data_IF_173412753397
#
_entry.id   IF_173412753397
#
_cell.length_a   1.000
_cell.length_b   1.000
_cell.length_c   1.000
_cell.angle_alpha   90.00
_cell.angle_beta   90.00
_cell.angle_gamma   90.00
#
_symmetry.space_group_name_H-M   'P 1'
#
loop_
_entity.id
_entity.type
_entity.pdbx_description
1 polymer ?
#
# COMPACT_ATOMS: atom_id res chain seq x y z
N UNK A 1 -10.88 0.25 10.91
CA UNK A 1 -10.50 -0.60 10.15
C UNK A 1 -12.35 -1.47 10.76
N UNK A 2 -12.51 -2.09 9.86
CA UNK A 2 -14.07 -2.55 10.04
C UNK A 2 -13.73 -3.70 11.49
N UNK A 3 -13.25 -4.58 10.69
CA UNK A 3 -12.88 -5.64 11.52
C UNK A 3 -11.98 -5.47 13.34
N UNK A 4 -11.88 -4.27 13.29
CA UNK A 4 -11.47 -3.70 15.06
C UNK A 4 -12.17 -2.98 15.61
N UNK A 5 -13.91 -2.71 15.43
CA UNK A 5 -14.78 -2.54 15.73
C UNK A 5 -14.76 -0.77 16.18
N UNK A 6 -14.70 0.21 15.57
CA UNK A 6 -13.20 0.48 14.33
C UNK A 6 -11.90 0.77 14.69
N UNK A 7 -11.83 0.82 15.77
CA UNK A 7 -9.92 1.40 15.98
C UNK A 7 -9.19 0.55 16.83
N UNK A 8 -8.27 1.07 16.40
CA UNK A 8 -6.85 0.34 17.02
C UNK A 8 -6.25 0.80 17.47
N UNK A 9 -5.96 2.28 17.15
CA UNK A 9 -4.78 3.31 17.94
C UNK A 9 -5.48 4.87 17.52
N UNK A 10 -5.24 5.81 18.25
CA UNK A 10 -6.06 6.76 17.97
C UNK A 10 -5.35 7.94 18.33
N UNK A 11 -5.21 9.14 17.85
CA UNK A 11 -4.39 10.30 18.59
C UNK A 11 -5.30 11.36 19.29
N UNK A 12 -5.18 11.53 20.54
CA UNK A 12 -6.21 11.88 21.63
C UNK A 12 -5.45 13.56 21.70
N UNK A 13 -6.70 14.36 22.26
CA UNK A 13 -5.86 16.25 22.40
C UNK A 13 -5.01 15.69 23.19
N UNK A 14 -4.20 15.31 23.98
CA UNK A 14 -3.21 15.07 24.74
C UNK A 14 -2.47 14.24 24.63
N UNK A 15 -2.28 13.49 23.70
CA UNK A 15 -1.27 12.67 23.15
C UNK A 15 -1.39 12.36 21.83
N UNK A 16 -1.18 13.23 20.85
CA UNK A 16 -1.39 13.24 19.89
C UNK A 16 0.33 13.33 18.86
N UNK A 17 0.59 12.79 17.67
CA UNK A 17 1.69 13.17 17.23
C UNK A 17 1.40 13.10 15.65
N UNK A 18 1.41 13.91 15.07
CA UNK A 18 1.40 14.27 13.42
C UNK A 18 2.52 13.07 12.74
N UNK A 19 1.59 12.92 11.72
CA UNK A 19 1.59 11.68 10.73
C UNK A 19 1.78 10.39 11.25
N UNK A 20 1.45 10.45 12.55
CA UNK A 20 0.83 8.54 13.06
C UNK A 20 -0.56 8.56 13.42
N UNK A 21 -0.92 7.82 13.36
CA UNK A 21 -2.62 7.04 13.84
C UNK A 21 -2.67 7.48 15.00
N UNK A 22 -2.01 7.23 16.22
CA UNK A 22 -1.94 7.96 17.53
C UNK A 22 -1.30 6.38 17.96
N UNK A 23 -1.85 6.57 19.69
CA UNK A 23 -1.46 4.95 20.68
C UNK A 23 -2.20 4.24 20.19
N UNK A 24 -1.82 2.68 20.40
CA UNK A 24 -2.51 1.53 20.56
C UNK A 24 -3.61 1.89 21.60
N UNK A 25 -4.87 1.04 21.33
CA UNK A 25 -6.32 1.37 22.54
C UNK A 25 -5.12 0.31 23.95
N UNK A 26 -5.96 0.81 24.64
CA UNK A 26 -5.75 -0.20 25.96
C UNK A 26 -6.31 -1.30 25.95
N UNK A 27 -5.48 -2.63 26.44
CA UNK A 27 -6.10 -3.77 26.64
C UNK A 27 -6.07 -4.68 24.91
N UNK A 28 -5.54 -4.10 23.91
CA UNK A 28 -5.02 -4.72 22.54
C UNK A 28 -3.55 -5.42 22.88
N UNK A 29 -3.12 -6.04 22.15
CA UNK A 29 -1.16 -7.02 21.88
C UNK A 29 -1.56 -6.54 20.49
N UNK A 30 -0.16 -6.38 20.05
CA UNK A 30 0.10 -5.61 19.14
C UNK A 30 1.66 -6.92 18.96
N UNK A 31 1.67 -7.70 17.25
CA UNK A 31 2.68 -7.71 17.04
C UNK A 31 3.14 -7.47 15.76
N UNK A 32 4.43 -7.19 15.45
CA UNK A 32 5.36 -7.01 14.33
C UNK A 32 5.78 -8.10 13.51
N UNK A 33 5.69 -8.45 12.52
CA UNK A 33 6.58 -9.58 11.78
C UNK A 33 7.32 -8.56 10.96
N UNK A 34 8.36 -9.19 10.90
CA UNK A 34 9.68 -8.67 10.00
C UNK A 34 9.37 -8.93 8.39
N UNK A 35 9.48 -8.22 7.98
CA UNK A 35 8.66 -7.84 6.74
C UNK A 35 10.71 -7.93 5.60
N UNK A 36 11.03 -8.08 4.71
CA UNK A 36 12.62 -8.17 3.89
C UNK A 36 12.93 -6.77 3.24
N UNK A 37 13.11 -5.90 3.62
CA UNK A 37 12.85 -4.75 3.21
C UNK A 37 12.55 -3.70 3.27
N UNK A 38 11.99 -3.80 4.68
CA UNK A 38 11.61 -2.81 5.51
C UNK A 38 12.52 -2.87 6.92
N UNK A 39 13.15 -2.01 6.80
CA UNK A 39 14.56 -1.95 8.12
C UNK A 39 13.82 -1.16 9.56
N UNK A 40 12.61 -0.85 9.27
CA UNK A 40 12.25 0.19 10.78
C UNK A 40 10.62 -0.06 10.34
N UNK A 41 10.08 -0.92 10.96
CA UNK A 41 8.59 -1.68 10.76
C UNK A 41 8.95 -3.01 10.91
N UNK A 42 7.03 -3.16 10.53
CA UNK A 42 6.68 -4.77 10.30
C UNK A 42 4.96 -4.42 9.90
N UNK A 43 4.62 -6.45 9.30
CA UNK A 43 3.41 -6.24 9.11
C UNK A 43 2.54 -6.15 10.54
N UNK A 44 1.52 -5.62 10.93
CA UNK A 44 0.87 -5.18 12.11
C UNK A 44 0.03 -6.71 12.17
N UNK A 45 -0.20 -7.16 13.40
CA UNK A 45 -1.12 -8.00 13.99
C UNK A 45 -1.55 -7.78 15.04
N UNK A 46 -2.90 -7.67 15.08
CA UNK A 46 -3.45 -7.94 16.30
C UNK A 46 -4.17 -8.36 16.80
N UNK A 47 -4.42 -8.28 18.27
CA UNK A 47 -5.28 -9.01 19.33
C UNK A 47 -6.02 -8.61 20.28
N UNK A 48 -7.40 -8.58 20.56
CA UNK A 48 -7.93 -8.10 21.33
C UNK A 48 -9.42 -8.07 21.48
N UNK A 49 -9.79 -6.99 22.47
CA UNK A 49 -11.83 -7.46 22.81
C UNK A 49 -12.60 -6.75 21.47
N UNK A 50 -11.95 -6.03 21.29
CA UNK A 50 -12.58 -5.11 19.19
C UNK A 50 -11.84 -5.94 18.15
N UNK A 51 -11.20 -7.11 18.20
CA UNK A 51 -10.68 -7.53 17.31
C UNK A 51 -12.54 -8.76 16.69
N UNK A 52 -12.50 -8.57 15.76
CA UNK A 52 -14.21 -9.44 15.13
C UNK A 52 -13.70 -10.95 15.22
N UNK A 53 -15.23 -11.80 15.62
CA UNK A 53 -14.79 -13.26 16.29
C UNK A 53 -14.19 -14.09 14.27
N UNK A 54 -14.44 -13.34 13.23
CA UNK A 54 -14.46 -13.99 11.81
C UNK A 54 -14.93 -13.45 10.98
N UNK A 55 -14.77 -13.77 9.64
CA UNK A 55 -15.17 -14.08 8.76
C UNK A 55 -16.14 -15.13 8.21
N UNK A 56 -17.82 -14.72 7.79
CA UNK A 56 -18.58 -15.47 7.18
C UNK A 56 -18.07 -15.50 5.38
N UNK A 57 -17.56 -16.14 5.06
CA UNK A 57 -17.04 -16.00 3.46
C UNK A 57 -18.41 -16.67 2.70
N UNK A 58 -18.57 -16.43 1.33
CA UNK A 58 -19.98 -17.08 0.32
C UNK A 58 -19.31 -17.96 -0.38
N UNK A 59 -18.11 -18.61 -0.01
CA UNK A 59 -17.79 -19.74 -1.02
C UNK A 59 -17.68 -21.11 0.70
N UNK A 60 -17.88 -20.48 2.01
CA UNK A 60 -18.34 -21.34 2.79
C UNK A 60 -19.12 -20.99 3.76
N UNK A 61 -20.84 -21.48 3.51
CA UNK A 61 -21.68 -20.38 4.17
C UNK A 61 -21.84 -21.39 5.37
N UNK A 62 -22.27 -20.35 6.57
CA UNK A 62 -22.83 -20.94 8.05
C UNK A 62 -20.96 -20.97 8.38
N UNK A 63 -19.83 -21.04 8.03
CA UNK A 63 -18.47 -21.51 8.68
C UNK A 63 -18.36 -19.72 9.22
N UNK A 64 -17.68 -19.64 10.28
CA UNK A 64 -16.87 -18.61 10.75
C UNK A 64 -15.86 -19.20 11.14
N UNK A 65 -15.03 -18.40 10.14
CA UNK A 65 -13.39 -18.37 9.83
C UNK A 65 -12.57 -17.53 10.57
N UNK A 66 -12.39 -17.98 11.75
CA UNK A 66 -11.20 -16.80 12.90
C UNK A 66 -10.36 -16.78 12.62
N UNK A 67 -9.82 -15.91 13.16
CA UNK A 67 -8.24 -15.43 12.74
C UNK A 67 -7.39 -16.28 13.56
N UNK A 68 -6.69 -16.48 13.13
CA UNK A 68 -5.30 -17.64 13.79
C UNK A 68 -5.00 -17.60 15.19
N UNK A 69 -5.47 -18.35 16.17
CA UNK A 69 -5.21 -17.62 17.39
C UNK A 69 -5.74 -16.10 17.96
N UNK A 70 -6.87 -16.01 16.98
CA UNK A 70 -6.85 -14.83 17.49
C UNK A 70 -6.49 -13.27 17.16
N UNK A 71 -5.09 -13.71 16.23
CA UNK A 71 -4.47 -12.72 15.46
C UNK A 71 -4.74 -11.91 14.13
N UNK A 72 -5.35 -11.02 14.62
CA UNK A 72 -6.17 -10.41 12.98
C UNK A 72 -4.61 -9.90 12.31
N UNK A 73 -4.79 -10.06 11.15
CA UNK A 73 -3.77 -9.82 9.97
C UNK A 73 -4.56 -8.17 9.48
N UNK A 74 -3.71 -7.39 9.87
CA UNK A 74 -3.94 -6.17 9.25
C UNK A 74 -3.94 -5.25 8.05
N UNK A 75 -2.90 -6.01 7.72
CA UNK A 75 -2.76 -6.05 5.95
C UNK A 75 -1.59 -4.77 6.35
N UNK A 76 -1.68 -3.90 7.25
CA UNK A 76 -0.76 -2.77 6.99
C UNK A 76 1.01 -3.26 7.74
N UNK A 77 2.04 -2.54 6.96
CA UNK A 77 2.79 -2.37 7.39
C UNK A 77 2.96 -0.53 8.17
N UNK A 78 3.72 -1.11 9.29
CA UNK A 78 3.63 0.51 10.34
C UNK A 78 5.06 0.40 11.08
N UNK A 79 5.65 1.07 11.34
CA UNK A 79 6.54 1.52 12.61
C UNK A 79 5.84 2.02 14.20
N UNK A 80 5.85 1.47 15.22
CA UNK A 80 5.94 1.60 16.20
C UNK A 80 6.83 2.41 17.02
N UNK A 81 7.06 3.51 17.65
CA UNK A 81 7.81 4.37 18.06
C UNK A 81 8.53 4.28 19.33
N UNK A 82 9.47 4.34 20.77
CA UNK A 82 9.31 3.95 21.61
C UNK A 82 8.02 4.72 22.73
N UNK A 83 7.53 5.55 22.37
CA UNK A 83 6.08 6.26 22.82
C UNK A 83 4.78 5.41 22.99
N UNK A 84 5.12 4.61 21.74
CA UNK A 84 4.18 3.83 21.39
C UNK A 84 3.35 4.26 19.98
N UNK A 85 3.37 5.26 19.99
CA UNK A 85 3.11 6.02 18.43
C UNK A 85 3.07 5.34 17.09
N UNK A 86 1.93 4.55 16.60
CA UNK A 86 2.00 3.87 15.22
C UNK A 86 1.89 5.17 14.06
N UNK A 87 2.99 5.01 13.07
CA UNK A 87 3.25 5.42 11.56
C UNK A 87 2.69 4.21 10.77
N UNK A 88 1.80 4.14 10.01
CA UNK A 88 1.38 3.51 8.72
C UNK A 88 2.78 3.75 7.77
N UNK A 89 3.38 2.88 6.97
CA UNK A 89 4.29 2.52 6.12
C UNK A 89 3.72 2.65 4.79
N UNK A 90 2.56 2.15 4.84
CA UNK A 90 1.77 1.82 4.27
C UNK A 90 1.08 0.11 4.20
N UNK A 91 0.22 -0.56 2.68
CA UNK A 91 -0.13 -1.71 2.82
C UNK A 91 0.78 -2.50 2.59
N UNK A 92 0.52 -3.94 2.92
CA UNK A 92 1.43 -5.12 2.59
C UNK A 92 1.81 -5.70 1.27
N UNK A 93 0.43 -5.53 0.24
CA UNK A 93 0.48 -5.64 -0.69
C UNK A 93 0.03 -4.96 -1.15
N UNK A 94 0.49 -3.50 -1.15
CA UNK A 94 0.94 -2.10 -1.92
C UNK A 94 2.72 -1.79 -1.56
N UNK A 95 3.19 -3.19 -1.94
CA UNK A 95 4.44 -2.77 -2.22
C UNK A 95 5.10 -3.27 -3.17
N UNK A 96 6.27 -2.95 -4.26
CA UNK A 96 6.46 -3.88 -5.16
C UNK A 96 8.61 -4.29 -4.60
N UNK A 97 8.56 -5.74 -4.88
CA UNK A 97 9.93 -5.96 -4.33
C UNK A 97 10.69 -6.02 -5.41
N UNK A 98 12.04 -4.97 -5.48
CA UNK A 98 12.77 -4.60 -6.17
C UNK A 98 13.92 -4.93 -5.86
N UNK A 99 15.05 -5.74 -6.69
CA UNK A 99 16.10 -6.01 -6.19
C UNK A 99 16.27 -6.22 -4.62
N UNK A 100 15.53 -6.83 -4.12
CA UNK A 100 15.51 -7.00 -2.38
C UNK A 100 14.97 -6.28 -1.98
N UNK A 101 14.68 -4.88 -2.33
CA UNK A 101 13.58 -3.89 -2.01
C UNK A 101 12.54 -3.64 -1.61
N UNK A 102 11.87 -3.13 -0.55
CA UNK A 102 10.60 -3.28 -0.39
C UNK A 102 10.08 -1.60 -0.67
N UNK A 103 9.67 -1.45 -1.75
CA UNK A 103 8.87 -0.19 -2.40
C UNK A 103 7.51 0.32 -2.51
N UNK A 104 7.47 1.45 -1.40
CA UNK A 104 6.07 1.47 -1.42
C UNK A 104 5.11 1.93 -2.60
N UNK A 105 4.16 1.71 -3.40
CA UNK A 105 3.71 1.70 -4.59
C UNK A 105 2.73 3.31 -4.07
N UNK A 106 2.62 2.99 -2.57
CA UNK A 106 1.44 4.15 -2.17
C UNK A 106 2.27 5.76 -2.05
N UNK A 107 4.23 5.58 -1.74
CA UNK A 107 5.09 6.55 -2.21
C UNK A 107 4.92 7.12 -3.50
N UNK A 108 4.86 5.97 -4.58
CA UNK A 108 4.91 6.99 -5.58
C UNK A 108 3.74 7.05 -6.44
N UNK A 109 2.89 6.92 -5.71
CA UNK A 109 1.54 7.48 -6.47
C UNK A 109 1.00 9.12 -5.17
N UNK A 110 1.58 9.28 -4.32
CA UNK A 110 2.31 10.41 -3.66
C UNK A 110 2.68 11.32 -4.39
N UNK A 111 4.24 11.09 -4.77
CA UNK A 111 5.21 12.08 -5.47
C UNK A 111 4.37 12.38 -6.96
N UNK A 112 3.37 11.00 -7.47
CA UNK A 112 2.45 11.59 -8.84
C UNK A 112 1.76 12.48 -8.45
N UNK A 113 0.71 12.08 -7.96
CA UNK A 113 0.18 13.17 -7.23
C UNK A 113 0.14 14.84 -6.93
N UNK A 114 1.41 14.64 -6.40
CA UNK A 114 1.91 16.42 -5.89
C UNK A 114 2.60 17.02 -7.60
N UNK A 115 3.43 16.44 -8.40
CA UNK A 115 3.66 16.07 -10.02
C UNK A 115 2.48 16.80 -10.54
N UNK A 116 1.41 15.77 -10.94
CA UNK A 116 0.00 16.22 -11.95
C UNK A 116 -1.02 16.41 -10.51
N UNK A 117 -1.23 17.22 -9.97
CA UNK A 117 -2.12 17.25 -9.36
C UNK A 117 -3.95 17.30 -9.32
N UNK A 118 -4.00 17.54 -10.57
CA UNK A 118 -4.99 17.43 -12.12
C UNK A 118 -4.81 15.84 -12.09
N UNK A 119 -4.50 14.88 -12.12
CA UNK A 119 -4.76 14.13 -12.63
C UNK A 119 -4.88 12.57 -11.52
N UNK A 120 -5.24 11.66 -12.34
CA UNK A 120 -5.06 10.59 -11.56
C UNK A 120 -3.89 9.86 -11.83
N UNK A 121 -3.56 8.84 -10.94
CA UNK A 121 -2.12 8.50 -10.56
C UNK A 121 -2.48 7.15 -10.10
N UNK A 122 -2.56 6.01 -10.35
CA UNK A 122 -2.32 4.35 -9.70
C UNK A 122 -0.98 3.75 -10.28
N UNK A 123 -0.49 2.70 -9.25
CA UNK A 123 1.00 1.95 -9.53
C UNK A 123 0.55 0.65 -9.88
N UNK A 124 0.95 -0.36 -10.43
CA UNK A 124 0.89 -1.84 -10.59
C UNK A 124 2.05 -2.14 -11.07
N UNK A 125 2.34 -3.45 -10.53
CA UNK A 125 3.51 -4.02 -10.32
C UNK A 125 3.40 -5.06 -11.62
N UNK A 126 4.61 -5.83 -12.69
CA UNK A 126 4.97 -6.88 -13.41
C UNK A 126 5.68 -7.53 -12.82
N UNK A 127 5.81 -8.78 -13.21
CA UNK A 127 7.17 -9.74 -13.07
C UNK A 127 8.74 -9.22 -13.69
N UNK A 128 9.61 -8.99 -13.35
CA UNK A 128 10.74 -8.81 -13.85
C UNK A 128 11.75 -9.64 -13.62
N UNK A 129 12.60 -10.32 -14.85
CA UNK A 129 13.20 -11.45 -14.86
C UNK A 129 14.80 -11.24 -14.31
N UNK A 130 15.12 -10.27 -14.12
CA UNK A 130 16.41 -9.62 -13.36
C UNK A 130 16.00 -8.93 -11.66
N UNK A 131 15.25 -8.22 -11.88
CA UNK A 131 14.65 -7.49 -10.35
C UNK A 131 13.53 -8.35 -9.14
N UNK A 132 13.06 -8.98 -9.89
CA UNK A 132 11.62 -9.99 -9.26
C UNK A 132 10.62 -8.72 -10.25
N UNK A 133 10.13 -7.25 -9.62
CA UNK A 133 9.17 -6.91 -9.99
C UNK A 133 9.47 -5.60 -10.46
N UNK A 134 8.74 -4.77 -11.27
CA UNK A 134 9.01 -3.55 -12.23
C UNK A 134 7.88 -2.67 -11.73
N UNK A 135 7.45 -2.11 -11.70
CA UNK A 135 6.57 -0.22 -10.97
C UNK A 135 6.17 0.02 -12.34
N UNK A 136 4.98 -0.07 -12.72
CA UNK A 136 4.21 0.57 -14.08
C UNK A 136 3.13 1.55 -12.74
N UNK A 137 3.55 2.76 -13.66
CA UNK A 137 2.60 4.07 -12.95
C UNK A 137 1.57 4.40 -14.33
N UNK A 138 0.57 4.32 -13.81
CA UNK A 138 -0.56 4.88 -15.11
C UNK A 138 -1.51 6.29 -14.24
N UNK A 139 -0.93 7.08 -15.72
CA UNK A 139 -1.71 7.98 -15.52
C UNK A 139 -3.01 8.92 -16.68
N UNK A 140 -3.62 9.47 -15.98
CA UNK A 140 -4.25 10.22 -16.71
C UNK A 140 -3.77 11.55 -17.28
N UNK A 141 -2.24 12.35 -16.82
CA UNK A 141 -1.61 13.52 -17.54
C UNK A 141 -1.18 13.04 -19.04
N UNK A 142 -1.73 13.43 -20.23
CA UNK A 142 -1.37 13.63 -21.07
C UNK A 142 0.31 13.13 -21.30
N UNK A 143 0.89 14.31 -20.62
CA UNK A 143 2.41 14.63 -21.26
C UNK A 143 3.17 13.85 -20.23
N UNK A 144 2.26 13.20 -19.51
CA UNK A 144 3.49 12.58 -18.43
C UNK A 144 4.87 11.69 -19.14
N UNK A 145 5.89 11.65 -18.51
CA UNK A 145 6.61 10.31 -18.80
C UNK A 145 8.02 10.43 -17.83
N UNK A 146 8.30 9.43 -18.16
CA UNK A 146 9.17 8.65 -16.93
C UNK A 146 10.28 10.05 -16.35
N UNK A 147 11.21 10.89 -17.57
CA UNK A 147 11.89 11.12 -17.20
C UNK A 147 11.74 12.53 -16.07
N UNK A 148 10.80 12.94 -16.26
CA UNK A 148 10.06 14.63 -15.50
C UNK A 148 9.55 13.76 -13.92
N UNK A 149 8.79 12.53 -13.98
CA UNK A 149 8.48 11.79 -12.36
C UNK A 149 9.88 11.73 -12.08
N UNK A 150 11.02 11.23 -12.61
CA UNK A 150 12.20 10.60 -12.16
C UNK A 150 13.09 11.64 -11.49
N UNK A 151 13.25 12.75 -12.22
CA UNK A 151 13.69 14.30 -11.72
C UNK A 151 13.00 15.02 -10.71
N UNK A 152 11.62 14.54 -10.56
CA UNK A 152 10.53 15.08 -9.42
C UNK A 152 11.41 13.84 -8.35
N UNK A 153 11.03 13.09 -8.25
CA UNK A 153 11.14 12.17 -6.97
C UNK A 153 12.75 12.48 -6.62
N UNK A 154 13.45 12.35 -7.33
CA UNK A 154 15.26 12.63 -6.99
C UNK A 154 15.06 14.12 -6.20
N UNK A 155 14.52 15.22 -6.87
CA UNK A 155 14.37 16.68 -6.16
C UNK A 155 13.75 16.45 -4.60
N UNK A 156 12.65 15.59 -4.44
CA UNK A 156 12.20 15.07 -3.57
C UNK A 156 12.68 14.12 -2.37
N UNK A 157 13.78 13.69 -2.68
CA UNK A 157 14.73 12.74 -2.19
C UNK A 157 14.46 11.30 -2.21
N UNK A 158 13.57 10.82 -3.07
CA UNK A 158 13.15 9.38 -3.78
C UNK A 158 14.66 8.88 -4.65
N UNK A 159 14.73 7.78 -3.80
CA UNK A 159 15.96 6.71 -4.59
C UNK A 159 15.29 6.68 -5.68
N UNK A 160 16.46 5.87 -6.54
CA UNK A 160 16.19 5.38 -7.72
C UNK A 160 14.84 4.49 -8.12
N UNK A 161 15.44 3.28 -7.07
CA UNK A 161 14.12 2.45 -7.04
C UNK A 161 12.66 2.66 -7.09
N UNK A 162 12.18 4.36 -7.00
CA UNK A 162 10.95 4.73 -6.97
C UNK A 162 10.60 5.12 -7.84
N UNK A 163 11.60 5.32 -8.87
CA UNK A 163 11.37 5.40 -10.28
C UNK A 163 10.70 4.61 -11.05
N UNK A 164 9.64 4.63 -11.92
CA UNK A 164 8.80 3.29 -12.49
C UNK A 164 9.58 3.41 -13.42
N UNK A 165 9.31 1.96 -13.98
CA UNK A 165 10.13 1.07 -15.16
C UNK A 165 9.49 2.12 -16.29
N UNK A 166 8.06 1.90 -16.05
CA UNK A 166 7.15 2.56 -17.51
C UNK A 166 6.27 3.84 -16.79
N UNK A 167 5.79 4.78 -17.39
CA UNK A 167 4.61 5.58 -17.24
C UNK A 167 3.70 5.77 -18.29
N UNK A 168 2.36 5.20 -18.13
CA UNK A 168 1.43 4.85 -19.09
C UNK A 168 0.56 5.61 -18.77
N UNK A 169 0.20 6.01 -20.11
CA UNK A 169 -0.94 7.37 -20.14
C UNK A 169 -2.22 6.48 -20.61
N UNK A 170 -3.29 6.86 -20.18
CA UNK A 170 -4.51 6.20 -20.23
C UNK A 170 -5.27 7.54 -20.28
N UNK A 171 -6.97 6.91 -21.01
CA UNK A 171 -7.39 8.21 -20.82
C UNK A 171 -8.79 8.24 -19.16
N UNK A 172 -8.95 7.01 -18.92
CA UNK A 172 -9.02 6.84 -17.68
C UNK A 172 -8.75 5.66 -17.15
N UNK A 173 -8.42 6.05 -15.53
CA UNK A 173 -8.73 4.72 -14.74
C UNK A 173 -9.64 3.63 -14.36
N UNK A 174 -9.42 2.89 -13.88
CA UNK A 174 -10.49 1.85 -13.49
C UNK A 174 -10.87 2.43 -12.13
N UNK A 175 -11.81 2.48 -11.62
CA UNK A 175 -12.42 2.78 -10.19
C UNK A 175 -13.38 2.07 -9.59
N UNK A 176 -13.08 2.36 -8.48
CA UNK A 176 -14.56 1.37 -7.36
C UNK A 176 -16.13 2.10 -7.22
N UNK A 177 -16.97 2.19 -7.11
CA UNK A 177 -18.03 2.79 -6.70
C UNK A 177 -17.87 4.04 -5.88
N UNK A 178 -16.69 4.25 -4.63
CA UNK A 178 -16.20 4.74 -3.61
C UNK A 178 -15.45 5.68 -4.44
N UNK A 179 -15.16 5.63 -5.51
CA UNK A 179 -14.08 6.77 -6.39
C UNK A 179 -12.71 6.52 -6.22
N UNK A 180 -12.11 5.28 -5.41
CA UNK A 180 -10.76 5.16 -5.63
C UNK A 180 -9.93 4.63 -6.50
N UNK A 181 -9.37 4.40 -6.91
CA UNK A 181 -8.54 3.66 -7.91
C UNK A 181 -8.80 1.67 -7.40
N UNK A 182 -9.30 1.04 -8.66
CA UNK A 182 -9.25 -0.10 -8.17
C UNK A 182 -7.70 -0.88 -8.95
N UNK A 183 -7.30 -1.50 -7.59
CA UNK A 183 -6.24 -1.70 -7.85
C UNK A 183 -5.91 -3.43 -8.78
N UNK A 184 -6.92 -3.84 -8.47
CA UNK A 184 -7.30 -5.56 -9.26
C UNK A 184 -7.58 -4.94 -10.73
N UNK A 185 -8.35 -4.21 -10.76
CA UNK A 185 -9.10 -3.65 -12.58
C UNK A 185 -7.55 -3.14 -13.01
N UNK A 186 -6.46 -2.42 -12.53
CA UNK A 186 -5.71 -1.22 -12.73
C UNK A 186 -4.27 -2.02 -12.64
N UNK A 187 -4.45 -3.69 -12.08
CA UNK A 187 -3.06 -4.96 -12.33
C UNK A 187 -3.27 -5.15 -13.55
N UNK A 188 -4.87 -5.45 -14.11
CA UNK A 188 -5.12 -6.14 -15.46
C UNK A 188 -4.97 -5.75 -16.72
N UNK A 189 -5.32 -4.22 -16.59
CA UNK A 189 -4.88 -3.50 -17.49
C UNK A 189 -3.46 -3.68 -17.66
N UNK A 190 -2.62 -3.35 -17.10
CA UNK A 190 -1.35 -3.07 -17.14
C UNK A 190 -0.96 -4.21 -17.54
N UNK A 191 -1.21 -5.58 -17.05
CA UNK A 191 -0.67 -6.83 -17.46
C UNK A 191 -1.13 -6.96 -19.15
N UNK A 192 -2.08 -6.88 -19.74
CA UNK A 192 -2.99 -6.47 -21.22
C UNK A 192 -2.26 -5.85 -21.99
N UNK A 193 -1.61 -4.80 -21.70
CA UNK A 193 -0.49 -3.84 -22.09
C UNK A 193 0.64 -4.36 -22.08
N UNK A 194 1.36 -4.53 -21.01
CA UNK A 194 2.73 -5.11 -21.33
C UNK A 194 3.04 -6.51 -21.72
N UNK A 195 2.24 -7.26 -21.65
CA UNK A 195 1.91 -8.21 -23.25
C UNK A 195 2.00 -8.39 -24.34
N UNK A 196 0.74 -6.75 -24.45
CA UNK A 196 1.10 -6.59 -26.35
C UNK A 196 2.57 -6.43 -26.64
N UNK A 197 3.11 -4.97 -25.90
CA UNK A 197 4.29 -5.10 -26.30
C UNK A 197 5.49 -5.85 -26.06
N UNK A 198 5.21 -7.30 -25.91
CA UNK A 198 6.31 -8.22 -25.81
C UNK A 198 6.38 -9.22 -26.34
N UNK A 199 5.08 -9.03 -28.06
CA UNK A 199 4.93 -9.77 -29.23
C UNK A 199 5.50 -9.20 -29.97
N UNK A 200 6.56 -7.90 -30.22
CA UNK A 200 6.32 -7.15 -31.19
C UNK A 200 8.53 -7.55 -31.63
#
# INVERSE_FOLDING_TARGET
MTETAPALALNTPMFNRFGTVGRILPGMEVRLESVPGIADGGRLFMRGPNVMLGYLRTENPGVLERPPQGWHDTGDIVAIDSDGFVAIKGRAKRFAKIGGEMISLAAIEALAAELWPDALSGCATVPDARKGERIILVTTQRDANRAAFADFAKARGGTELMTPAEVLVVEKLPLLGSGKIDAVALSQLVRERTKLDGVA
#
